data_IF_764592754847
#
_entry.id   IF_764592754847
#
_cell.length_a   1.000
_cell.length_b   1.000
_cell.length_c   1.000
_cell.angle_alpha   90.00
_cell.angle_beta   90.00
_cell.angle_gamma   90.00
#
_symmetry.space_group_name_H-M   'P 1'
#
loop_
_entity.id
_entity.type
_entity.pdbx_description
1 polymer ?
#
# COMPACT_ATOMS: atom_id res chain seq x y z
N UNK A 1 -2.40 7.10 -4.21
CA UNK A 1 -2.62 7.94 -2.99
C UNK A 1 -3.47 9.50 -2.99
N UNK A 2 -3.66 9.57 -4.15
CA UNK A 2 -4.17 11.12 -4.10
C UNK A 2 -5.76 11.09 -4.05
N UNK A 3 -6.63 10.04 -4.36
CA UNK A 3 -8.03 10.31 -4.28
C UNK A 3 -8.82 9.48 -3.28
N UNK A 4 -8.48 8.55 -2.20
CA UNK A 4 -8.99 8.26 -1.20
C UNK A 4 -9.79 9.07 -0.11
N UNK A 5 -8.82 9.57 0.08
CA UNK A 5 -9.19 10.88 1.01
C UNK A 5 -9.67 12.04 0.39
N UNK A 6 -9.30 12.57 -0.37
CA UNK A 6 -10.64 13.82 -0.89
C UNK A 6 -11.84 12.91 -1.65
N UNK A 7 -11.87 12.19 -1.98
CA UNK A 7 -13.07 11.30 -2.16
C UNK A 7 -13.97 11.61 -0.82
N UNK A 8 -13.38 10.84 0.01
CA UNK A 8 -14.15 10.64 1.23
C UNK A 8 -14.52 11.91 2.22
N UNK A 9 -13.80 13.09 1.97
CA UNK A 9 -14.06 14.19 2.30
C UNK A 9 -14.91 14.93 1.62
N UNK A 10 -15.04 15.04 0.17
CA UNK A 10 -15.76 15.44 -0.82
C UNK A 10 -17.34 14.59 -0.38
N UNK A 11 -16.76 13.23 0.23
CA UNK A 11 -18.16 13.23 0.10
C UNK A 11 -19.42 13.57 1.66
N UNK A 12 -18.12 13.51 2.21
CA UNK A 12 -18.59 14.27 3.74
C UNK A 12 -19.13 15.96 3.58
N UNK A 13 -19.19 16.55 2.62
CA UNK A 13 -18.95 17.92 2.23
C UNK A 13 -18.05 18.55 2.46
N UNK A 14 -16.74 17.92 3.04
CA UNK A 14 -15.79 18.79 3.44
C UNK A 14 -14.40 18.86 2.40
N UNK A 15 -14.02 20.20 2.52
CA UNK A 15 -12.82 20.77 1.99
C UNK A 15 -11.65 19.91 2.56
N UNK A 16 -10.88 19.71 1.78
CA UNK A 16 -9.38 19.76 2.13
C UNK A 16 -8.62 20.76 3.26
N UNK A 17 -8.07 20.34 3.97
CA UNK A 17 -7.15 20.80 4.89
C UNK A 17 -6.68 22.00 3.73
N UNK A 18 -5.86 23.15 4.06
CA UNK A 18 -5.15 24.22 3.50
C UNK A 18 -3.86 23.68 3.86
N UNK A 19 -3.20 23.21 4.85
CA UNK A 19 -1.80 22.88 5.04
C UNK A 19 -1.21 21.50 5.02
N UNK A 20 -1.60 21.19 4.12
CA UNK A 20 -1.21 19.87 3.21
C UNK A 20 0.11 19.49 2.46
N UNK A 21 0.69 18.58 3.09
CA UNK A 21 1.78 18.15 2.20
C UNK A 21 1.96 16.80 1.55
N UNK A 22 2.18 16.74 0.10
CA UNK A 22 2.09 15.75 -1.13
C UNK A 22 3.69 15.38 -0.94
N UNK A 23 3.78 13.70 -0.58
CA UNK A 23 4.62 13.30 -1.07
C UNK A 23 4.57 11.84 -1.33
N UNK A 24 5.16 11.15 -2.33
CA UNK A 24 5.34 9.67 -2.91
C UNK A 24 6.45 8.94 -1.98
N UNK A 25 6.97 9.83 -1.19
CA UNK A 25 8.55 9.19 -0.44
C UNK A 25 7.93 8.25 0.92
N UNK A 26 7.49 7.72 1.37
CA UNK A 26 7.46 6.44 2.17
C UNK A 26 8.08 7.02 3.58
N UNK A 27 9.55 7.58 3.41
CA UNK A 27 10.80 7.55 4.55
C UNK A 27 10.34 9.32 4.86
N UNK A 28 10.15 10.25 3.57
CA UNK A 28 9.53 11.47 4.65
C UNK A 28 8.28 11.62 5.13
N UNK A 29 7.29 10.97 4.49
CA UNK A 29 5.81 10.68 5.33
C UNK A 29 6.37 10.32 6.61
N UNK A 30 7.24 9.39 6.66
CA UNK A 30 7.62 8.57 8.07
C UNK A 30 7.95 10.17 8.78
N UNK A 31 9.30 10.44 8.14
CA UNK A 31 9.95 11.62 8.97
C UNK A 31 9.10 12.47 9.70
N UNK A 32 8.12 13.50 8.93
CA UNK A 32 7.13 13.86 8.63
C UNK A 32 6.46 13.68 9.94
N UNK A 33 5.50 12.36 10.42
CA UNK A 33 4.88 12.18 10.96
C UNK A 33 5.32 11.70 12.56
N UNK A 34 6.69 11.30 12.42
CA UNK A 34 7.33 11.58 13.96
C UNK A 34 7.70 12.51 14.26
N UNK A 35 8.03 13.78 13.73
CA UNK A 35 8.15 15.29 14.30
C UNK A 35 7.86 16.77 14.11
N UNK A 36 6.25 16.16 13.64
CA UNK A 36 4.99 17.00 13.65
C UNK A 36 3.62 16.22 14.33
N UNK A 37 2.60 16.73 14.29
CA UNK A 37 1.18 16.40 14.56
C UNK A 37 0.54 16.69 13.56
N UNK A 38 1.25 15.78 12.16
CA UNK A 38 0.25 15.85 11.05
C UNK A 38 -0.25 14.09 11.00
N UNK A 39 -1.19 14.09 10.65
CA UNK A 39 -1.71 12.93 9.74
C UNK A 39 -1.31 12.34 8.32
N UNK A 40 -1.09 10.95 8.60
CA UNK A 40 -0.93 10.56 6.96
C UNK A 40 -1.73 9.48 6.62
N UNK A 41 -1.65 9.91 5.17
CA UNK A 41 -2.50 8.38 4.17
C UNK A 41 -1.63 7.53 3.73
N UNK A 42 -2.07 6.36 4.13
CA UNK A 42 -0.75 5.28 3.09
C UNK A 42 -2.05 4.13 2.96
N UNK A 43 -1.69 3.08 1.88
CA UNK A 43 -2.37 1.76 1.82
C UNK A 43 -2.18 0.94 3.03
N UNK A 44 -3.22 0.27 3.90
CA UNK A 44 -3.44 -0.59 5.11
C UNK A 44 -2.28 -1.15 5.20
N UNK A 45 -1.42 -2.15 3.99
CA UNK A 45 -0.59 -3.08 3.59
C UNK A 45 0.59 -2.22 4.36
N UNK A 46 1.06 -0.87 3.44
CA UNK A 46 2.05 0.13 4.09
C UNK A 46 2.18 0.36 5.73
N UNK A 47 0.58 0.61 5.91
CA UNK A 47 0.46 1.49 7.60
C UNK A 47 0.60 0.07 8.35
N UNK A 48 0.60 -0.82 7.98
CA UNK A 48 0.37 -2.55 8.77
C UNK A 48 1.88 -2.34 9.17
N UNK A 49 2.78 -2.53 7.90
CA UNK A 49 4.47 -2.69 8.07
C UNK A 49 4.76 -1.42 9.34
N UNK A 50 4.93 -0.14 9.14
CA UNK A 50 4.94 0.78 10.16
C UNK A 50 4.57 0.85 11.35
N UNK A 51 3.39 0.25 11.76
CA UNK A 51 2.53 0.11 12.92
C UNK A 51 3.55 -1.37 13.59
N UNK A 52 3.94 -2.08 12.94
CA UNK A 52 5.04 -3.36 13.11
C UNK A 52 6.12 -3.06 14.26
N UNK A 53 6.99 -2.08 13.26
CA UNK A 53 8.08 -1.54 13.38
C UNK A 53 7.61 -0.44 14.26
N UNK A 54 6.78 -0.49 15.04
CA UNK A 54 6.53 0.79 16.52
C UNK A 54 6.67 2.23 15.97
N UNK A 55 6.76 2.35 14.69
CA UNK A 55 6.98 3.86 13.76
C UNK A 55 5.67 5.16 13.84
N UNK A 56 4.36 4.04 13.94
CA UNK A 56 3.33 4.85 13.84
C UNK A 56 2.30 4.17 14.14
N UNK A 57 0.72 5.09 14.31
CA UNK A 57 -0.60 4.41 15.40
C UNK A 57 -1.22 4.12 13.91
N UNK A 58 -2.34 3.50 14.12
CA UNK A 58 -3.06 3.53 12.35
C UNK A 58 -4.24 3.95 13.47
N UNK A 59 -4.61 4.89 12.92
CA UNK A 59 -6.51 5.21 13.13
C UNK A 59 -7.44 4.17 13.15
N UNK A 60 -8.54 3.99 13.80
CA UNK A 60 -9.00 2.87 13.58
C UNK A 60 -10.44 3.02 12.84
N UNK A 61 -10.22 3.49 11.38
CA UNK A 61 -11.15 3.79 10.50
C UNK A 61 -10.67 3.41 9.06
N UNK A 62 -11.46 3.06 8.31
CA UNK A 62 -10.80 3.22 6.58
C UNK A 62 -11.76 4.04 5.65
N UNK A 63 -10.83 4.28 4.94
CA UNK A 63 -11.41 5.34 3.47
C UNK A 63 -11.28 4.15 2.45
N UNK A 64 -12.30 4.33 1.85
CA UNK A 64 -12.64 3.55 0.55
C UNK A 64 -11.57 4.09 -0.23
N UNK A 65 -11.18 2.94 -1.20
CA UNK A 65 -9.86 3.26 -2.21
C UNK A 65 -8.83 2.36 -1.64
N UNK A 66 -8.96 0.91 -2.54
CA UNK A 66 -8.12 -0.03 -2.03
C UNK A 66 -6.86 0.23 -3.10
N UNK A 67 -5.88 0.67 -3.05
CA UNK A 67 -5.41 0.72 -4.44
C UNK A 67 -4.59 -0.32 -4.97
N UNK A 68 -5.05 -0.65 -6.27
CA UNK A 68 -4.78 -1.93 -7.36
C UNK A 68 -3.27 -1.61 -7.57
N UNK A 69 -2.55 -2.63 -7.13
CA UNK A 69 -1.38 -3.16 -7.69
C UNK A 69 -1.10 -3.72 -8.46
N UNK A 70 -0.46 -3.40 -9.95
CA UNK A 70 0.09 -4.23 -11.46
C UNK A 70 1.43 -4.32 -11.72
N UNK A 71 1.85 -5.18 -12.17
CA UNK A 71 3.34 -5.45 -12.62
C UNK A 71 2.87 -4.76 -14.27
N UNK A 72 3.76 -4.10 -15.14
CA UNK A 72 3.66 -3.83 -15.94
C UNK A 72 5.42 -4.21 -16.67
N UNK A 73 5.19 -3.84 -17.85
CA UNK A 73 6.21 -4.43 -18.70
C UNK A 73 6.35 -3.79 -19.51
N UNK A 74 7.94 -3.74 -20.60
CA UNK A 74 7.85 -3.14 -22.07
C UNK A 74 7.56 -4.34 -23.14
N UNK A 75 6.64 -4.24 -23.70
CA UNK A 75 6.20 -5.41 -24.83
C UNK A 75 7.09 -5.83 -25.72
N UNK A 76 8.28 -5.22 -25.77
CA UNK A 76 9.53 -5.80 -26.37
C UNK A 76 10.52 -6.57 -25.80
N UNK A 77 10.85 -6.62 -24.46
CA UNK A 77 11.17 -6.66 -23.36
C UNK A 77 11.07 -8.27 -22.90
N UNK A 78 9.96 -9.13 -23.61
CA UNK A 78 9.75 -10.15 -23.21
C UNK A 78 10.78 -11.07 -24.19
N UNK A 79 10.80 -10.85 -25.16
CA UNK A 79 12.25 -11.26 -26.52
C UNK A 79 13.51 -11.69 -25.21
N UNK A 80 13.67 -10.94 -24.01
CA UNK A 80 15.03 -11.41 -23.27
C UNK A 80 14.36 -12.74 -22.96
N UNK A 81 14.98 -13.60 -22.48
CA UNK A 81 14.77 -14.75 -21.80
C UNK A 81 14.86 -14.78 -20.17
N UNK A 82 15.81 -13.87 -19.86
CA UNK A 82 15.67 -13.24 -18.04
C UNK A 82 14.36 -12.38 -18.00
N UNK A 83 13.52 -11.75 -18.76
CA UNK A 83 12.37 -10.95 -18.49
C UNK A 83 11.38 -11.90 -18.58
N UNK A 84 11.57 -12.49 -19.44
CA UNK A 84 10.22 -13.77 -19.46
C UNK A 84 10.22 -14.43 -18.32
N UNK A 85 11.76 -15.50 -17.87
CA UNK A 85 11.34 -15.89 -16.81
C UNK A 85 10.90 -15.26 -15.38
N UNK A 86 11.39 -14.14 -15.66
CA UNK A 86 11.34 -13.38 -14.19
C UNK A 86 9.70 -12.75 -13.89
N UNK A 87 8.99 -12.44 -15.68
CA UNK A 87 7.47 -12.35 -15.39
C UNK A 87 6.80 -13.49 -14.92
N UNK A 88 7.20 -14.43 -15.50
CA UNK A 88 6.75 -16.63 -15.24
C UNK A 88 7.34 -16.38 -13.26
N UNK A 89 8.14 -16.37 -12.49
CA UNK A 89 8.66 -16.14 -11.52
C UNK A 89 7.30 -15.32 -10.71
N UNK A 90 7.37 -14.29 -11.37
CA UNK A 90 6.50 -12.99 -10.54
C UNK A 90 4.65 -13.28 -10.86
N UNK A 91 4.48 -13.45 -11.36
CA UNK A 91 2.78 -14.89 -11.77
C UNK A 91 2.58 -15.58 -11.06
N UNK A 92 3.77 -16.52 -10.86
CA UNK A 92 3.11 -17.51 -9.66
C UNK A 92 3.43 -17.09 -8.16
N UNK A 93 3.96 -15.99 -7.65
CA UNK A 93 3.69 -15.60 -6.45
C UNK A 93 2.55 -14.50 -6.44
N UNK A 94 1.67 -13.84 -7.54
CA UNK A 94 0.62 -13.20 -7.54
C UNK A 94 -0.41 -13.97 -7.60
N UNK A 95 -0.57 -15.24 -7.87
CA UNK A 95 -2.04 -16.40 -7.77
C UNK A 95 -2.24 -15.95 -6.78
N UNK A 96 -3.38 -16.34 -6.22
CA UNK A 96 -3.82 -16.67 -4.97
C UNK A 96 -3.58 -17.62 -4.03
N UNK A 97 -3.26 -17.42 -3.11
CA UNK A 97 -2.64 -18.44 -2.03
C UNK A 97 -4.06 -19.55 -1.84
N UNK A 98 -4.50 -20.24 -2.85
CA UNK A 98 -5.67 -21.45 -2.42
C UNK A 98 -4.84 -22.34 -1.29
N UNK A 99 -5.15 -22.29 -0.32
CA UNK A 99 -5.02 -23.30 0.87
C UNK A 99 -5.18 -22.98 2.46
N UNK A 100 -5.68 -22.81 2.99
CA UNK A 100 -5.65 -22.73 4.50
C UNK A 100 -4.61 -23.46 5.15
N UNK A 101 -4.80 -22.18 6.18
CA UNK A 101 -3.55 -23.44 7.60
C UNK A 101 -4.51 -24.44 8.24
N UNK A 102 -4.44 -25.70 7.82
CA UNK A 102 -4.61 -26.46 8.50
C UNK A 102 -3.55 -27.18 9.57
N UNK A 103 -4.27 -26.70 10.84
CA UNK A 103 -3.26 -27.30 12.29
C UNK A 103 -3.16 -28.81 11.90
N UNK A 104 -1.47 -29.06 11.79
CA UNK A 104 -0.79 -29.57 12.30
C UNK A 104 -0.76 -30.18 13.76
N UNK A 105 -2.15 -30.96 13.95
CA UNK A 105 -1.98 -31.71 15.81
C UNK A 105 -0.94 -32.41 15.78
N UNK A 106 -0.05 -32.37 16.76
CA UNK A 106 1.45 -33.40 16.57
C UNK A 106 0.51 -34.36 17.68
N UNK A 107 0.65 -35.55 17.35
CA UNK A 107 1.11 -36.67 18.42
C UNK A 107 2.04 -36.86 19.28
#
# INVERSE_FOLDING_TARGET
MHNALEVALSAAGRVRPPHCVESNSSILNLTLLNNTDLLGVASHRAAQRFEQLNAIRILPMRLEGQGAVSMYWHPDSANRAAVAATIECLRACAAPQVGGWEKVEAD
#
